data_IF_054451599975
#
_entry.id   IF_054451599975
#
_cell.length_a   1.000
_cell.length_b   1.000
_cell.length_c   1.000
_cell.angle_alpha   90.00
_cell.angle_beta   90.00
_cell.angle_gamma   90.00
#
_symmetry.space_group_name_H-M   'P 1'
#
loop_
_entity.id
_entity.type
_entity.pdbx_description
1 polymer ?
2 non-polymer ?
3 non-polymer ?
4 water ?
#
# COMPACT_ATOMS: atom_id res chain seq x y z
N UNK A 1 4.13 2.54 -3.54
CA UNK A 1 3.65 2.07 -4.88
C UNK A 1 3.09 3.24 -5.69
N UNK A 2 2.98 3.02 -7.00
CA UNK A 2 2.47 4.06 -7.90
C UNK A 2 0.99 4.34 -7.69
N UNK A 3 0.58 5.53 -8.10
CA UNK A 3 -0.82 5.98 -8.03
C UNK A 3 -0.93 7.13 -9.03
N UNK A 4 -0.49 6.88 -10.26
CA UNK A 4 -0.48 7.88 -11.32
C UNK A 4 -1.84 8.30 -11.85
N UNK A 5 -2.76 7.35 -11.96
CA UNK A 5 -4.10 7.67 -12.46
C UNK A 5 -5.11 7.33 -11.37
N UNK A 6 -6.06 8.24 -11.18
CA UNK A 6 -7.06 8.09 -10.15
C UNK A 6 -7.97 6.86 -10.32
N UNK A 7 -8.29 6.47 -11.55
CA UNK A 7 -9.18 5.34 -11.75
C UNK A 7 -8.68 4.20 -12.64
N UNK A 8 -7.42 4.26 -13.06
CA UNK A 8 -6.85 3.22 -13.91
C UNK A 8 -5.80 2.38 -13.18
N UNK A 9 -6.02 1.07 -13.12
CA UNK A 9 -5.09 0.17 -12.46
C UNK A 9 -3.77 0.08 -13.20
N UNK A 10 -3.83 0.30 -14.51
CA UNK A 10 -2.63 0.21 -15.34
C UNK A 10 -1.42 0.92 -14.77
N UNK A 11 -1.63 2.12 -14.23
CA UNK A 11 -0.55 2.92 -13.67
C UNK A 11 -0.82 3.31 -12.22
N UNK A 12 -1.65 2.53 -11.54
CA UNK A 12 -1.97 2.79 -10.14
C UNK A 12 -1.89 1.48 -9.37
N UNK A 13 -0.70 1.18 -8.84
CA UNK A 13 -0.51 -0.05 -8.08
C UNK A 13 -1.34 -0.02 -6.81
N UNK A 14 -1.50 1.15 -6.21
CA UNK A 14 -2.29 1.26 -4.99
C UNK A 14 -3.72 0.81 -5.22
N UNK A 15 -4.32 1.28 -6.32
CA UNK A 15 -5.68 0.93 -6.66
C UNK A 15 -5.77 -0.56 -6.97
N UNK A 16 -4.77 -1.08 -7.68
CA UNK A 16 -4.73 -2.49 -8.04
C UNK A 16 -4.74 -3.36 -6.78
N UNK A 17 -3.89 -3.01 -5.81
CA UNK A 17 -3.81 -3.77 -4.57
C UNK A 17 -5.18 -3.81 -3.88
N UNK A 18 -5.85 -2.67 -3.81
CA UNK A 18 -7.16 -2.60 -3.17
C UNK A 18 -8.20 -3.42 -3.94
N UNK A 19 -8.24 -3.26 -5.26
CA UNK A 19 -9.20 -4.01 -6.08
C UNK A 19 -9.01 -5.52 -5.93
N UNK A 20 -7.75 -5.97 -5.89
CA UNK A 20 -7.47 -7.39 -5.73
C UNK A 20 -7.87 -7.85 -4.32
N UNK A 21 -7.75 -6.95 -3.34
CA UNK A 21 -8.14 -7.29 -1.97
C UNK A 21 -9.66 -7.45 -1.92
N UNK A 22 -10.37 -6.60 -2.65
CA UNK A 22 -11.82 -6.68 -2.71
C UNK A 22 -12.23 -7.98 -3.40
N UNK A 23 -11.45 -8.39 -4.40
CA UNK A 23 -11.73 -9.65 -5.10
C UNK A 23 -11.58 -10.80 -4.11
N UNK A 24 -10.58 -10.71 -3.24
CA UNK A 24 -10.36 -11.74 -2.23
C UNK A 24 -11.60 -11.84 -1.35
N UNK A 25 -12.12 -10.70 -0.92
CA UNK A 25 -13.32 -10.68 -0.09
C UNK A 25 -14.50 -11.27 -0.85
N UNK A 26 -14.61 -10.94 -2.14
CA UNK A 26 -15.69 -11.46 -2.95
C UNK A 26 -15.61 -12.98 -3.08
N UNK A 27 -14.40 -13.50 -3.19
CA UNK A 27 -14.21 -14.95 -3.33
C UNK A 27 -14.46 -15.70 -2.03
N UNK A 28 -14.36 -15.01 -0.90
CA UNK A 28 -14.59 -15.67 0.37
C UNK A 28 -16.08 -15.84 0.61
N UNK A 29 -16.52 -17.08 0.75
CA UNK A 29 -17.94 -17.36 0.95
C UNK A 29 -18.24 -17.99 2.30
N UNK A 30 -17.32 -17.86 3.25
CA UNK A 30 -17.51 -18.45 4.57
C UNK A 30 -17.46 -17.41 5.67
N UNK A 31 -16.85 -16.26 5.40
CA UNK A 31 -16.71 -15.24 6.42
C UNK A 31 -17.18 -13.84 6.04
N UNK A 32 -16.92 -13.44 4.81
CA UNK A 32 -17.28 -12.10 4.36
C UNK A 32 -18.74 -11.88 3.99
N UNK A 33 -19.31 -10.79 4.50
CA UNK A 33 -20.69 -10.42 4.17
C UNK A 33 -20.51 -9.64 2.86
N UNK A 34 -21.06 -10.18 1.78
CA UNK A 34 -20.91 -9.55 0.48
C UNK A 34 -21.49 -8.14 0.33
N UNK A 35 -22.40 -7.75 1.21
CA UNK A 35 -22.97 -6.41 1.12
C UNK A 35 -21.86 -5.39 1.41
N UNK A 36 -20.80 -5.86 2.05
CA UNK A 36 -19.66 -4.99 2.36
C UNK A 36 -18.95 -4.64 1.06
N UNK A 37 -18.88 -5.63 0.16
CA UNK A 37 -18.25 -5.41 -1.13
C UNK A 37 -19.15 -4.49 -1.96
N UNK A 38 -20.46 -4.64 -1.78
CA UNK A 38 -21.42 -3.80 -2.51
C UNK A 38 -21.22 -2.33 -2.12
N UNK A 39 -21.01 -2.08 -0.83
CA UNK A 39 -20.81 -0.71 -0.35
C UNK A 39 -19.54 -0.09 -0.89
N UNK A 40 -18.47 -0.88 -0.92
CA UNK A 40 -17.19 -0.40 -1.43
C UNK A 40 -17.33 0.02 -2.89
N UNK A 41 -18.06 -0.78 -3.67
CA UNK A 41 -18.27 -0.48 -5.09
C UNK A 41 -19.24 0.66 -5.30
N UNK A 42 -20.17 0.83 -4.36
CA UNK A 42 -21.14 1.92 -4.46
C UNK A 42 -20.42 3.25 -4.28
N UNK A 43 -19.47 3.29 -3.35
CA UNK A 43 -18.72 4.51 -3.09
C UNK A 43 -17.29 4.42 -3.62
N UNK A 44 -17.14 3.69 -4.72
CA UNK A 44 -15.83 3.51 -5.34
C UNK A 44 -15.17 4.83 -5.74
N UNK A 45 -15.96 5.75 -6.26
CA UNK A 45 -15.41 7.04 -6.68
C UNK A 45 -14.69 7.74 -5.53
N UNK A 46 -15.33 7.80 -4.37
CA UNK A 46 -14.73 8.44 -3.20
C UNK A 46 -13.54 7.65 -2.69
N UNK A 47 -13.65 6.32 -2.73
CA UNK A 47 -12.59 5.45 -2.29
C UNK A 47 -11.35 5.69 -3.14
N UNK A 48 -11.52 5.66 -4.46
CA UNK A 48 -10.41 5.89 -5.37
C UNK A 48 -9.81 7.29 -5.22
N UNK A 49 -10.67 8.27 -4.93
CA UNK A 49 -10.19 9.65 -4.74
C UNK A 49 -9.23 9.67 -3.55
N UNK A 50 -9.61 8.97 -2.49
CA UNK A 50 -8.78 8.91 -1.30
C UNK A 50 -7.44 8.22 -1.56
N UNK A 51 -7.47 7.10 -2.28
CA UNK A 51 -6.25 6.38 -2.58
C UNK A 51 -5.28 7.25 -3.39
N UNK A 52 -5.83 8.02 -4.31
CA UNK A 52 -5.05 8.90 -5.18
C UNK A 52 -4.54 10.17 -4.48
N UNK A 53 -5.42 10.85 -3.76
CA UNK A 53 -5.09 12.09 -3.08
C UNK A 53 -3.87 12.05 -2.18
N UNK A 54 -3.59 10.90 -1.56
CA UNK A 54 -2.46 10.77 -0.66
C UNK A 54 -1.13 11.21 -1.27
N UNK A 55 -0.97 11.02 -2.57
CA UNK A 55 0.27 11.37 -3.26
C UNK A 55 0.28 12.73 -3.96
N UNK A 56 -0.83 13.44 -3.93
CA UNK A 56 -0.89 14.71 -4.67
C UNK A 56 -1.28 16.00 -3.96
N UNK A 57 -1.66 15.93 -2.69
CA UNK A 57 -2.06 17.15 -2.01
C UNK A 57 -1.83 17.13 -0.51
N UNK A 58 -1.78 18.33 0.06
CA UNK A 58 -1.61 18.49 1.50
C UNK A 58 -2.93 18.17 2.18
N UNK A 59 -2.89 17.70 3.43
CA UNK A 59 -1.64 17.46 4.17
C UNK A 59 -1.06 16.07 3.90
N UNK A 60 -1.79 15.28 3.12
CA UNK A 60 -1.40 13.90 2.81
C UNK A 60 0.00 13.66 2.26
N UNK A 61 0.50 14.53 1.39
CA UNK A 61 1.84 14.32 0.85
C UNK A 61 2.92 15.20 1.48
N UNK A 62 2.58 15.78 2.62
CA UNK A 62 3.50 16.60 3.41
C UNK A 62 4.38 17.57 2.60
N UNK A 63 3.75 18.50 1.90
CA UNK A 63 4.49 19.50 1.11
C UNK A 63 5.43 18.87 0.10
N UNK A 64 4.98 17.79 -0.53
CA UNK A 64 5.77 17.06 -1.54
C UNK A 64 6.99 16.32 -1.01
N UNK A 65 7.03 16.02 0.28
CA UNK A 65 8.15 15.26 0.85
C UNK A 65 7.71 13.83 1.11
N UNK A 66 6.40 13.61 1.11
CA UNK A 66 5.80 12.29 1.35
C UNK A 66 6.33 11.62 2.61
N UNK A 67 6.72 12.43 3.61
CA UNK A 67 7.23 11.89 4.86
C UNK A 67 6.26 10.92 5.53
N UNK A 68 4.96 11.19 5.43
CA UNK A 68 3.97 10.34 6.07
C UNK A 68 3.73 9.01 5.36
N UNK A 69 4.38 8.81 4.21
CA UNK A 69 4.22 7.57 3.46
C UNK A 69 5.30 6.55 3.80
N UNK A 70 6.14 6.89 4.78
CA UNK A 70 7.22 6.01 5.20
C UNK A 70 7.10 5.67 6.69
N UNK A 71 7.61 4.50 7.06
CA UNK A 71 7.59 4.06 8.45
C UNK A 71 8.56 2.89 8.65
N UNK A 72 9.62 3.13 9.43
CA UNK A 72 10.61 2.09 9.73
C UNK A 72 10.17 1.45 11.05
N UNK A 73 9.70 0.18 11.00
CA UNK A 73 9.26 -0.50 12.22
C UNK A 73 10.29 -0.65 13.34
N UNK A 74 11.58 -0.56 12.99
CA UNK A 74 12.62 -0.70 14.02
C UNK A 74 12.77 0.52 14.94
N UNK A 75 12.56 1.71 14.41
CA UNK A 75 12.67 2.91 15.23
C UNK A 75 11.36 3.73 15.23
N UNK A 76 10.37 3.25 14.50
CA UNK A 76 9.09 3.94 14.43
C UNK A 76 9.16 5.33 13.83
N UNK A 77 10.14 5.57 12.96
CA UNK A 77 10.31 6.88 12.35
C UNK A 77 10.24 6.87 10.82
N UNK A 78 9.99 8.05 10.25
CA UNK A 78 9.97 8.21 8.80
C UNK A 78 11.36 8.74 8.47
N UNK A 79 11.61 9.11 7.22
CA UNK A 79 12.95 9.56 6.81
C UNK A 79 13.35 10.99 7.16
N UNK A 80 12.41 11.77 7.68
CA UNK A 80 12.69 13.14 8.09
C UNK A 80 12.44 13.20 9.60
N UNK A 81 13.44 13.64 10.36
CA UNK A 81 13.30 13.74 11.82
C UNK A 81 12.06 14.53 12.24
N UNK A 82 11.34 14.02 13.23
CA UNK A 82 10.16 14.68 13.78
C UNK A 82 8.92 14.76 12.90
N UNK A 83 9.00 14.26 11.67
CA UNK A 83 7.84 14.29 10.78
C UNK A 83 6.89 13.16 11.12
N UNK A 84 5.65 13.28 10.65
CA UNK A 84 4.64 12.26 10.90
C UNK A 84 4.95 11.03 10.04
N UNK A 85 4.65 9.83 10.55
CA UNK A 85 4.92 8.62 9.78
C UNK A 85 3.65 7.87 9.37
N UNK A 86 3.84 6.83 8.56
CA UNK A 86 2.73 6.06 8.02
C UNK A 86 1.81 5.36 9.02
N UNK A 87 2.36 4.87 10.12
CA UNK A 87 1.55 4.16 11.11
C UNK A 87 0.52 5.07 11.79
N UNK A 88 0.96 6.21 12.30
CA UNK A 88 0.04 7.12 12.97
C UNK A 88 -0.89 7.79 11.96
N UNK A 89 -0.38 8.08 10.76
CA UNK A 89 -1.20 8.73 9.75
C UNK A 89 -2.25 7.78 9.19
N UNK A 90 -1.84 6.54 8.88
CA UNK A 90 -2.79 5.57 8.37
C UNK A 90 -3.90 5.28 9.37
N UNK A 91 -3.53 5.14 10.64
CA UNK A 91 -4.50 4.87 11.70
C UNK A 91 -5.44 6.05 11.86
N UNK A 92 -4.91 7.26 11.72
CA UNK A 92 -5.72 8.47 11.85
C UNK A 92 -6.90 8.45 10.88
N UNK A 93 -6.63 8.13 9.62
CA UNK A 93 -7.69 8.12 8.62
C UNK A 93 -8.63 6.91 8.71
N UNK A 94 -8.13 5.83 9.32
CA UNK A 94 -8.93 4.63 9.51
C UNK A 94 -10.04 5.00 10.50
N UNK A 95 -9.67 5.72 11.55
CA UNK A 95 -10.63 6.11 12.58
C UNK A 95 -11.55 7.24 12.10
N UNK A 96 -11.00 8.21 11.37
CA UNK A 96 -11.83 9.29 10.86
C UNK A 96 -12.87 8.70 9.93
N UNK A 97 -12.47 7.73 9.12
CA UNK A 97 -13.37 7.09 8.18
C UNK A 97 -14.50 6.39 8.93
N UNK A 98 -14.15 5.71 10.02
CA UNK A 98 -15.15 5.01 10.82
C UNK A 98 -16.16 5.93 11.48
N UNK A 99 -15.70 7.07 11.99
CA UNK A 99 -16.62 8.00 12.64
C UNK A 99 -17.61 8.54 11.61
N UNK A 100 -17.11 8.87 10.42
CA UNK A 100 -17.97 9.37 9.35
C UNK A 100 -18.98 8.30 8.96
N UNK A 101 -18.52 7.06 8.89
CA UNK A 101 -19.39 5.95 8.53
C UNK A 101 -20.53 5.81 9.53
N UNK A 102 -20.19 5.84 10.81
CA UNK A 102 -21.22 5.73 11.85
C UNK A 102 -22.22 6.89 11.78
N UNK A 103 -21.78 8.03 11.26
CA UNK A 103 -22.66 9.19 11.14
C UNK A 103 -23.34 9.24 9.78
N UNK A 104 -23.28 8.13 9.05
CA UNK A 104 -23.90 8.01 7.73
C UNK A 104 -23.38 8.94 6.64
N UNK A 105 -22.17 9.47 6.82
CA UNK A 105 -21.59 10.33 5.80
C UNK A 105 -20.68 9.44 4.96
N UNK A 106 -21.29 8.66 4.06
CA UNK A 106 -20.58 7.72 3.21
C UNK A 106 -19.47 8.31 2.34
N UNK A 107 -19.72 9.48 1.75
CA UNK A 107 -18.72 10.12 0.90
C UNK A 107 -17.44 10.40 1.68
N UNK A 108 -17.60 10.95 2.88
CA UNK A 108 -16.47 11.27 3.73
C UNK A 108 -15.79 10.01 4.25
N UNK A 109 -16.60 9.02 4.64
CA UNK A 109 -16.08 7.78 5.19
C UNK A 109 -15.21 7.00 4.21
N UNK A 110 -15.68 6.83 2.99
CA UNK A 110 -14.91 6.06 2.01
C UNK A 110 -13.72 6.82 1.43
N UNK A 111 -13.80 8.14 1.42
CA UNK A 111 -12.67 8.94 0.94
C UNK A 111 -11.54 8.71 1.94
N UNK A 112 -11.86 8.81 3.23
CA UNK A 112 -10.87 8.62 4.29
C UNK A 112 -10.35 7.19 4.34
N UNK A 113 -11.20 6.21 4.05
CA UNK A 113 -10.77 4.82 4.08
C UNK A 113 -9.73 4.66 2.97
N UNK A 114 -10.01 5.27 1.80
CA UNK A 114 -9.10 5.21 0.68
C UNK A 114 -7.72 5.73 1.08
N UNK A 115 -7.70 6.84 1.79
CA UNK A 115 -6.44 7.42 2.26
C UNK A 115 -5.73 6.41 3.16
N UNK A 116 -6.46 5.86 4.12
CA UNK A 116 -5.89 4.89 5.06
C UNK A 116 -5.31 3.68 4.31
N UNK A 117 -6.02 3.21 3.30
CA UNK A 117 -5.55 2.07 2.53
C UNK A 117 -4.26 2.41 1.78
N UNK A 118 -4.11 3.66 1.38
CA UNK A 118 -2.89 4.08 0.68
C UNK A 118 -1.69 3.90 1.60
N UNK A 119 -1.80 4.41 2.83
CA UNK A 119 -0.71 4.31 3.80
C UNK A 119 -0.39 2.85 4.13
N UNK A 120 -1.43 2.02 4.28
CA UNK A 120 -1.22 0.60 4.57
C UNK A 120 -0.49 -0.02 3.39
N UNK A 121 -0.91 0.36 2.19
CA UNK A 121 -0.28 -0.16 0.99
C UNK A 121 1.20 0.19 0.92
N UNK A 122 1.53 1.44 1.24
CA UNK A 122 2.91 1.89 1.18
C UNK A 122 3.89 1.12 2.09
N UNK A 123 3.48 0.80 3.31
CA UNK A 123 4.40 0.08 4.20
C UNK A 123 4.65 -1.35 3.74
N UNK A 124 3.92 -1.80 2.73
CA UNK A 124 4.14 -3.14 2.18
C UNK A 124 5.24 -3.06 1.11
N UNK A 125 5.61 -1.84 0.75
CA UNK A 125 6.67 -1.62 -0.22
C UNK A 125 7.93 -1.54 0.66
N UNK A 126 8.85 -2.52 0.53
CA UNK A 126 10.07 -2.56 1.34
C UNK A 126 10.84 -1.25 1.50
N UNK A 127 10.98 -0.50 0.41
CA UNK A 127 11.69 0.78 0.47
C UNK A 127 11.05 1.74 1.45
N UNK A 128 9.73 1.71 1.53
CA UNK A 128 8.98 2.58 2.43
C UNK A 128 9.14 2.15 3.89
N UNK A 129 9.47 0.88 4.10
CA UNK A 129 9.65 0.39 5.46
C UNK A 129 11.12 0.49 5.86
N UNK A 130 11.96 1.00 4.96
CA UNK A 130 13.38 1.13 5.25
C UNK A 130 13.90 2.55 5.00
N UNK A 131 12.96 3.48 4.80
CA UNK A 131 13.29 4.87 4.55
C UNK A 131 14.23 5.09 3.37
N UNK A 132 13.99 4.32 2.31
CA UNK A 132 14.76 4.44 1.08
C UNK A 132 13.87 5.23 0.13
N UNK A 133 14.24 6.50 -0.09
CA UNK A 133 13.47 7.38 -0.96
C UNK A 133 14.07 7.52 -2.35
N UNK A 134 13.44 8.32 -3.18
CA UNK A 134 13.91 8.54 -4.54
C UNK A 134 15.20 9.35 -4.54
N UNK A 135 15.57 9.88 -3.38
CA UNK A 135 16.80 10.66 -3.25
C UNK A 135 17.92 9.82 -2.65
N UNK A 136 17.55 8.64 -2.14
CA UNK A 136 18.53 7.73 -1.57
C UNK A 136 19.34 7.16 -2.74
N UNK A 137 20.57 6.75 -2.46
CA UNK A 137 21.45 6.18 -3.48
C UNK A 137 21.12 4.73 -3.79
N UNK A 138 20.96 4.37 -5.07
CA UNK A 138 21.05 5.19 -6.28
C UNK A 138 19.81 6.05 -6.46
N UNK A 139 20.02 7.35 -6.62
CA UNK A 139 18.92 8.28 -6.80
C UNK A 139 18.09 7.91 -8.03
N UNK A 140 16.76 7.97 -7.88
CA UNK A 140 15.88 7.62 -8.98
C UNK A 140 15.44 6.17 -9.00
N UNK A 141 16.10 5.31 -8.23
CA UNK A 141 15.76 3.90 -8.20
C UNK A 141 14.36 3.64 -7.63
N UNK A 142 14.00 4.39 -6.61
CA UNK A 142 12.69 4.23 -5.98
C UNK A 142 11.54 4.38 -6.98
N UNK A 143 11.52 5.47 -7.73
CA UNK A 143 10.43 5.69 -8.68
C UNK A 143 10.48 4.74 -9.89
N UNK A 144 11.66 4.45 -10.40
CA UNK A 144 11.76 3.54 -11.55
C UNK A 144 11.30 2.15 -11.16
N UNK A 145 11.59 1.74 -9.92
CA UNK A 145 11.17 0.44 -9.44
C UNK A 145 9.64 0.38 -9.36
N UNK A 146 9.02 1.41 -8.79
CA UNK A 146 7.56 1.41 -8.68
C UNK A 146 6.87 1.50 -10.04
N UNK A 147 7.53 2.11 -11.02
CA UNK A 147 6.97 2.21 -12.36
C UNK A 147 7.06 0.83 -13.01
N UNK A 148 8.16 0.13 -12.78
CA UNK A 148 8.36 -1.22 -13.32
C UNK A 148 7.32 -2.19 -12.76
N UNK A 149 7.00 -2.06 -11.48
CA UNK A 149 6.03 -2.91 -10.83
C UNK A 149 4.69 -2.92 -11.57
N UNK A 150 4.28 -1.78 -12.10
CA UNK A 150 3.01 -1.69 -12.82
C UNK A 150 2.97 -2.59 -14.06
N UNK A 151 4.13 -2.84 -14.65
CA UNK A 151 4.20 -3.67 -15.85
C UNK A 151 4.10 -5.15 -15.56
N UNK A 152 4.34 -5.56 -14.32
CA UNK A 152 4.30 -6.99 -14.01
C UNK A 152 3.34 -7.42 -12.90
N UNK A 153 2.71 -6.47 -12.22
CA UNK A 153 1.83 -6.81 -11.10
C UNK A 153 0.72 -7.81 -11.41
N UNK A 154 0.13 -7.72 -12.58
CA UNK A 154 -0.95 -8.65 -12.94
C UNK A 154 -0.58 -10.12 -12.94
N UNK A 155 0.71 -10.42 -12.87
CA UNK A 155 1.16 -11.81 -12.83
C UNK A 155 1.14 -12.36 -11.41
N UNK A 156 0.84 -11.49 -10.44
CA UNK A 156 0.83 -11.92 -9.04
C UNK A 156 -0.46 -11.65 -8.28
N UNK A 157 -1.57 -11.90 -8.97
CA UNK A 157 -2.88 -11.72 -8.36
C UNK A 157 -3.13 -12.89 -7.42
N UNK A 158 -3.75 -12.62 -6.28
CA UNK A 158 -4.10 -13.69 -5.34
C UNK A 158 -5.45 -14.17 -5.89
N UNK A 159 -5.58 -15.47 -6.14
CA UNK A 159 -6.83 -15.99 -6.71
C UNK A 159 -7.69 -16.85 -5.79
N UNK A 160 -7.50 -16.73 -4.48
CA UNK A 160 -8.30 -17.49 -3.54
C UNK A 160 -8.99 -16.50 -2.59
N UNK A 161 -9.81 -17.00 -1.68
CA UNK A 161 -10.50 -16.10 -0.77
C UNK A 161 -9.88 -15.99 0.60
N UNK A 162 -8.58 -16.25 0.69
CA UNK A 162 -7.92 -16.20 1.98
C UNK A 162 -7.17 -14.91 2.29
N UNK A 163 -7.86 -13.97 2.93
CA UNK A 163 -7.21 -12.74 3.32
C UNK A 163 -6.68 -13.00 4.71
N UNK A 164 -5.86 -12.10 5.24
CA UNK A 164 -5.36 -12.28 6.60
C UNK A 164 -6.39 -11.73 7.57
N UNK A 165 -7.49 -12.47 7.74
CA UNK A 165 -8.56 -12.05 8.63
C UNK A 165 -8.06 -12.03 10.07
N UNK A 166 -8.31 -10.95 10.78
CA UNK A 166 -7.89 -10.81 12.17
C UNK A 166 -6.39 -11.09 12.34
N UNK A 167 -5.62 -10.68 11.34
CA UNK A 167 -4.17 -10.88 11.33
C UNK A 167 -3.53 -10.33 12.60
N UNK A 168 -3.87 -9.08 12.94
CA UNK A 168 -3.35 -8.46 14.15
C UNK A 168 -4.55 -8.06 15.00
N UNK A 169 -4.32 -7.29 16.05
CA UNK A 169 -5.41 -6.88 16.92
C UNK A 169 -6.48 -6.02 16.28
N UNK A 170 -7.22 -5.31 17.11
CA UNK A 170 -8.28 -4.42 16.63
C UNK A 170 -7.73 -3.03 16.36
N UNK A 171 -6.49 -2.78 16.78
CA UNK A 171 -5.84 -1.50 16.58
C UNK A 171 -5.20 -1.44 15.21
N UNK A 172 -5.70 -0.54 14.33
CA UNK A 172 -5.14 -0.41 12.98
C UNK A 172 -3.63 -0.19 12.96
N UNK A 173 -3.10 0.48 13.99
CA UNK A 173 -1.66 0.73 14.06
C UNK A 173 -0.88 -0.57 14.07
N UNK A 174 -1.42 -1.59 14.72
CA UNK A 174 -0.76 -2.90 14.78
C UNK A 174 -0.65 -3.53 13.39
N UNK A 175 -1.66 -3.29 12.56
CA UNK A 175 -1.67 -3.84 11.22
C UNK A 175 -0.62 -3.17 10.34
N UNK A 176 -0.53 -1.85 10.43
CA UNK A 176 0.45 -1.10 9.66
C UNK A 176 1.87 -1.47 10.09
N UNK A 177 2.09 -1.54 11.40
CA UNK A 177 3.41 -1.91 11.94
C UNK A 177 3.76 -3.33 11.50
N UNK A 178 2.81 -4.25 11.67
CA UNK A 178 3.04 -5.63 11.30
C UNK A 178 3.41 -5.80 9.85
N UNK A 179 2.75 -5.06 8.96
CA UNK A 179 3.04 -5.14 7.53
C UNK A 179 4.44 -4.60 7.25
N UNK A 180 4.81 -3.52 7.94
CA UNK A 180 6.12 -2.92 7.73
C UNK A 180 7.24 -3.87 8.18
N UNK A 181 6.99 -4.60 9.27
CA UNK A 181 7.97 -5.56 9.78
C UNK A 181 8.30 -6.60 8.71
N UNK A 182 7.27 -7.18 8.12
CA UNK A 182 7.46 -8.19 7.08
C UNK A 182 8.11 -7.60 5.84
N UNK A 183 7.66 -6.41 5.45
CA UNK A 183 8.20 -5.75 4.26
C UNK A 183 9.68 -5.41 4.42
N UNK A 184 10.06 -4.91 5.59
CA UNK A 184 11.47 -4.55 5.80
C UNK A 184 12.38 -5.78 5.72
N UNK A 185 11.85 -6.93 6.12
CA UNK A 185 12.62 -8.17 6.06
C UNK A 185 13.00 -8.50 4.62
N UNK A 186 12.12 -8.16 3.68
CA UNK A 186 12.36 -8.43 2.27
C UNK A 186 13.09 -7.30 1.54
N UNK A 187 13.53 -6.30 2.29
CA UNK A 187 14.23 -5.15 1.71
C UNK A 187 15.47 -5.49 0.89
N UNK A 188 16.34 -6.34 1.43
CA UNK A 188 17.57 -6.72 0.74
C UNK A 188 17.29 -7.49 -0.55
N UNK A 189 16.08 -8.03 -0.66
CA UNK A 189 15.72 -8.76 -1.86
C UNK A 189 15.47 -7.83 -3.03
N UNK A 190 15.45 -6.53 -2.75
CA UNK A 190 15.19 -5.53 -3.77
C UNK A 190 16.33 -4.53 -3.87
N UNK A 191 16.83 -4.09 -2.71
CA UNK A 191 17.92 -3.13 -2.68
C UNK A 191 19.18 -3.78 -2.13
N UNK A 192 20.20 -3.91 -2.98
CA UNK A 192 21.48 -4.50 -2.60
C UNK A 192 22.55 -4.03 -3.59
N UNK A 193 23.80 -4.39 -3.34
CA UNK A 193 24.89 -3.97 -4.23
C UNK A 193 24.66 -4.34 -5.68
N UNK A 194 24.05 -5.50 -5.91
CA UNK A 194 23.79 -5.94 -7.27
C UNK A 194 22.78 -5.06 -7.98
N UNK A 195 21.58 -4.93 -7.42
CA UNK A 195 20.56 -4.11 -8.06
C UNK A 195 21.00 -2.66 -8.19
N UNK A 196 21.77 -2.19 -7.21
CA UNK A 196 22.26 -0.82 -7.25
C UNK A 196 23.21 -0.67 -8.42
N UNK A 197 24.15 -1.61 -8.52
CA UNK A 197 25.14 -1.60 -9.58
C UNK A 197 24.50 -1.66 -10.96
N UNK A 198 23.59 -2.61 -11.15
CA UNK A 198 22.93 -2.79 -12.43
C UNK A 198 22.04 -1.61 -12.80
N UNK A 199 21.38 -1.00 -11.82
CA UNK A 199 20.51 0.14 -12.08
C UNK A 199 21.31 1.30 -12.64
N UNK A 200 22.52 1.48 -12.11
CA UNK A 200 23.39 2.55 -12.56
C UNK A 200 23.88 2.28 -13.98
N UNK A 201 24.32 1.05 -14.23
CA UNK A 201 24.81 0.67 -15.55
C UNK A 201 23.65 0.55 -16.53
N UNK A 202 22.43 0.47 -16.01
CA UNK A 202 21.25 0.37 -16.86
C UNK A 202 21.08 1.64 -17.67
N UNK A 203 21.65 2.73 -17.17
CA UNK A 203 21.55 4.02 -17.85
C UNK A 203 22.11 3.97 -19.28
N UNK A 204 23.16 3.18 -19.47
CA UNK A 204 23.78 3.07 -20.79
C UNK A 204 23.57 1.70 -21.45
N UNK A 205 23.23 0.69 -20.65
CA UNK A 205 23.04 -0.65 -21.19
C UNK A 205 21.68 -1.30 -20.91
N UNK A 206 20.88 -1.46 -21.95
CA UNK A 206 19.57 -2.08 -21.82
C UNK A 206 19.75 -3.46 -21.20
N UNK A 207 20.94 -4.02 -21.42
CA UNK A 207 21.31 -5.33 -20.91
C UNK A 207 21.19 -5.34 -19.37
N UNK A 208 21.67 -4.29 -18.74
CA UNK A 208 21.62 -4.18 -17.28
C UNK A 208 20.24 -3.77 -16.78
N UNK A 209 19.48 -3.09 -17.63
CA UNK A 209 18.14 -2.67 -17.27
C UNK A 209 17.28 -3.91 -17.05
N UNK A 210 17.48 -4.92 -17.90
CA UNK A 210 16.74 -6.16 -17.80
C UNK A 210 17.22 -6.99 -16.61
N UNK A 211 18.49 -6.84 -16.26
CA UNK A 211 19.05 -7.58 -15.15
C UNK A 211 18.45 -7.20 -13.79
N UNK A 212 18.38 -5.91 -13.48
CA UNK A 212 17.82 -5.56 -12.18
C UNK A 212 16.32 -5.82 -12.13
N UNK A 213 15.64 -5.65 -13.26
CA UNK A 213 14.21 -5.90 -13.30
C UNK A 213 13.94 -7.36 -12.97
N UNK A 214 14.71 -8.26 -13.59
CA UNK A 214 14.54 -9.69 -13.34
C UNK A 214 14.87 -10.03 -11.89
N UNK A 215 15.97 -9.48 -11.40
CA UNK A 215 16.42 -9.72 -10.04
C UNK A 215 15.38 -9.40 -8.95
N UNK A 216 14.69 -8.28 -9.09
CA UNK A 216 13.71 -7.89 -8.08
C UNK A 216 12.30 -8.47 -8.26
N UNK A 217 12.04 -9.14 -9.38
CA UNK A 217 10.71 -9.67 -9.63
C UNK A 217 10.18 -10.68 -8.61
N UNK A 218 10.93 -11.75 -8.31
CA UNK A 218 10.44 -12.74 -7.33
C UNK A 218 9.95 -12.13 -6.01
N UNK A 219 10.80 -11.30 -5.39
CA UNK A 219 10.44 -10.67 -4.13
C UNK A 219 9.25 -9.72 -4.31
N UNK A 220 9.18 -9.03 -5.43
CA UNK A 220 8.09 -8.12 -5.72
C UNK A 220 6.77 -8.90 -5.74
N UNK A 221 6.79 -10.06 -6.39
CA UNK A 221 5.58 -10.87 -6.45
C UNK A 221 5.13 -11.26 -5.06
N UNK A 222 6.07 -11.63 -4.20
CA UNK A 222 5.75 -12.02 -2.83
C UNK A 222 5.16 -10.84 -2.06
N UNK A 223 5.77 -9.67 -2.20
CA UNK A 223 5.30 -8.48 -1.51
C UNK A 223 3.89 -8.11 -1.97
N UNK A 224 3.65 -8.17 -3.27
CA UNK A 224 2.34 -7.83 -3.82
C UNK A 224 1.25 -8.78 -3.31
N UNK A 225 1.56 -10.07 -3.22
CA UNK A 225 0.57 -11.02 -2.75
C UNK A 225 0.28 -10.81 -1.26
N UNK A 226 1.31 -10.52 -0.48
CA UNK A 226 1.11 -10.26 0.94
C UNK A 226 0.27 -9.01 1.10
N UNK A 227 0.57 -7.98 0.31
CA UNK A 227 -0.15 -6.71 0.38
C UNK A 227 -1.64 -6.91 0.11
N UNK A 228 -1.97 -7.81 -0.81
CA UNK A 228 -3.36 -8.08 -1.14
C UNK A 228 -4.07 -8.71 0.06
N UNK A 229 -3.46 -9.76 0.61
CA UNK A 229 -4.05 -10.45 1.75
C UNK A 229 -4.20 -9.58 2.99
N UNK A 230 -3.19 -8.75 3.27
CA UNK A 230 -3.26 -7.88 4.44
C UNK A 230 -4.32 -6.80 4.25
N UNK A 231 -4.41 -6.25 3.04
CA UNK A 231 -5.40 -5.21 2.77
C UNK A 231 -6.82 -5.76 2.92
N UNK A 232 -7.05 -7.00 2.48
CA UNK A 232 -8.37 -7.58 2.60
C UNK A 232 -8.75 -7.70 4.07
N UNK A 233 -7.80 -8.14 4.89
CA UNK A 233 -8.07 -8.30 6.32
C UNK A 233 -8.30 -6.96 6.99
N UNK A 234 -7.60 -5.93 6.52
CA UNK A 234 -7.69 -4.57 7.05
C UNK A 234 -9.08 -3.99 6.79
N UNK A 235 -9.57 -4.19 5.57
CA UNK A 235 -10.90 -3.70 5.19
C UNK A 235 -11.97 -4.45 5.99
N UNK A 236 -11.79 -5.75 6.15
CA UNK A 236 -12.74 -6.58 6.92
C UNK A 236 -12.77 -6.06 8.36
N UNK A 237 -11.60 -5.72 8.89
CA UNK A 237 -11.51 -5.19 10.26
C UNK A 237 -12.28 -3.88 10.38
N UNK A 238 -12.09 -3.00 9.40
CA UNK A 238 -12.77 -1.70 9.42
C UNK A 238 -14.29 -1.91 9.52
N UNK A 239 -14.84 -2.78 8.69
CA UNK A 239 -16.28 -3.06 8.71
C UNK A 239 -16.74 -3.73 10.02
N UNK A 240 -15.93 -4.62 10.56
CA UNK A 240 -16.30 -5.28 11.82
C UNK A 240 -16.30 -4.25 12.95
N UNK A 241 -15.43 -3.26 12.83
CA UNK A 241 -15.31 -2.22 13.85
C UNK A 241 -16.40 -1.16 13.80
N UNK A 242 -16.72 -0.70 12.60
CA UNK A 242 -17.71 0.35 12.43
C UNK A 242 -19.02 -0.07 11.80
N UNK A 243 -19.07 -1.31 11.34
CA UNK A 243 -20.27 -1.83 10.69
C UNK A 243 -21.36 -2.41 11.58
N UNK A 244 -21.55 -1.82 12.75
CA UNK A 244 -22.59 -2.24 13.69
C UNK A 244 -22.38 -3.57 14.41
N UNK A 245 -22.25 -3.49 15.74
CA UNK A 245 -22.08 -4.62 16.65
C UNK A 245 -21.10 -4.31 17.80
X LIG B 1 2.30 6.96 -0.93
X LIG C 1 7.22 4.82 -3.07
X LIG D 1 2.78 4.26 -2.89
X LIG E 1 10.74 15.47 -9.34
X LIG E 1 10.36 13.98 -9.47
X LIG E 1 9.38 13.55 -8.38
X LIG E 1 9.55 12.05 -8.13
X LIG E 1 9.21 11.70 -6.68
X LIG E 1 8.92 10.23 -6.26
X LIG E 1 9.12 9.30 -7.07
X LIG E 1 8.43 9.86 -4.90
X LIG E 1 8.15 8.51 -4.38
X LIG E 1 7.79 8.52 -2.86
X LIG E 1 8.51 9.56 -2.17
X LIG E 1 9.94 9.79 -2.00
X LIG E 1 10.77 8.94 -2.38
X LIG E 1 10.40 11.08 -1.27
X LIG E 1 11.47 11.92 -1.96
X LIG E 1 10.88 12.69 -3.16
X LIG E 1 12.02 13.15 -4.07
X LIG E 1 11.63 14.39 -4.92
X LIG E 1 6.34 8.83 -2.66
X LIG E 1 5.28 7.95 -1.91
X LIG E 1 4.54 6.72 -2.96
X LIG E 1 5.27 5.50 -3.09
X LIG E 1 3.07 6.38 -2.74
X LIG E 1 4.51 7.61 -4.40
X LIG E 1 4.71 7.12 -5.77
X LIG E 1 4.21 8.02 -6.96
X LIG E 1 4.34 9.58 -7.17
X LIG E 1 3.26 10.41 -6.55
X LIG E 1 5.58 10.23 -6.68
X LIG E 1 4.32 9.82 -8.66
#
# INVERSE_FOLDING_TARGET
WSAEDKHKEGVNSHLWIVNRAIDIMSRNTTLVKQDRVAQLNEWRTELENGIYAANYENPYYDNSTFASHFYDPDNGKTYIPFAKQAKETGAKYFKLAGESYKNKDMKQAFFYLGLSLHYLGDVNQPMHAANFTNLSYPQGFHSKYENFVDTIKDNYKVTDGNGYWNWKGTNPEEWIHGAAVVAKQDYSGIVNDNTKDWFVKAAVSQEYADKWRAEVTPMTGKRLMDAQRVTAGYIQLWFDTYGDR
ZN ZN
ZN ZN
ZN ZN
3PC C15 C14 C13 C12 C11 C10 O7 O6 C9 C8 O5 C16 O8 C17 C18 C19 C20 C21 C7 C6 P1 O2 O3 O1 C5 C4 N1 C1 C2 C3
#
